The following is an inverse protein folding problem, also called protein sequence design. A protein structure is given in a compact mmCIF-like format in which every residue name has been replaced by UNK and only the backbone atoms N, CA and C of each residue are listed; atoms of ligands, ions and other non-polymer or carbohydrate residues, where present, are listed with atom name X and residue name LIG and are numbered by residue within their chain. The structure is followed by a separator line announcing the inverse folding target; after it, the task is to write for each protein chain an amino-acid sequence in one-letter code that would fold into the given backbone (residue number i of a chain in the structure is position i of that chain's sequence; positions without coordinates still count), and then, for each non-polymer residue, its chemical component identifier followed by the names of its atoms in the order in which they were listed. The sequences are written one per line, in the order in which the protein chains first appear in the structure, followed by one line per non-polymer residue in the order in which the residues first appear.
data_IF_831095854726
#
_entry.id   IF_831095854726
#
_cell.length_a   1.000
_cell.length_b   1.000
_cell.length_c   1.000
_cell.angle_alpha   90.00
_cell.angle_beta   90.00
_cell.angle_gamma   90.00
#
_symmetry.space_group_name_H-M   'P 1'
#
loop_
_entity.id
_entity.type
_entity.pdbx_description
1 polymer ?
#
# COMPACT_ATOMS: atom_id res chain seq x y z
N UNK A 1 17.99 -24.20 2.87
CA UNK A 1 18.45 -22.74 4.13
C UNK A 1 19.67 -22.49 4.15
N UNK A 2 19.61 -21.25 3.41
CA UNK A 2 21.03 -20.37 3.15
C UNK A 2 21.38 -19.87 4.19
N UNK A 3 22.54 -20.22 4.98
CA UNK A 3 23.21 -19.50 6.26
C UNK A 3 24.23 -18.79 5.79
N UNK A 4 24.29 -18.24 4.64
CA UNK A 4 25.65 -17.86 3.88
C UNK A 4 25.24 -16.32 3.73
N UNK A 5 23.93 -15.94 4.09
CA UNK A 5 23.51 -14.51 3.70
C UNK A 5 23.60 -13.60 5.13
N UNK A 6 23.52 -14.90 6.07
CA UNK A 6 23.28 -14.03 7.38
C UNK A 6 24.80 -13.93 7.80
N UNK A 7 25.53 -14.46 7.34
CA UNK A 7 27.40 -14.17 7.76
C UNK A 7 27.66 -12.99 7.07
N UNK A 8 27.13 -12.34 6.04
CA UNK A 8 27.53 -10.98 5.37
C UNK A 8 27.33 -9.93 6.01
N UNK A 9 26.23 -9.72 6.82
CA UNK A 9 25.77 -8.69 7.75
C UNK A 9 24.83 -7.58 6.78
N UNK A 10 24.80 -8.14 5.74
CA UNK A 10 23.41 -6.94 4.79
C UNK A 10 22.24 -6.68 4.97
N UNK A 11 21.93 -5.84 5.43
CA UNK A 11 20.64 -5.25 5.85
C UNK A 11 19.40 -5.66 4.54
N UNK A 12 18.61 -6.72 5.02
CA UNK A 12 18.01 -6.92 3.65
C UNK A 12 16.79 -5.59 3.60
N UNK A 13 16.62 -5.05 1.85
CA UNK A 13 15.66 -4.17 1.68
C UNK A 13 14.39 -4.96 1.62
N UNK A 14 13.39 -4.28 2.32
CA UNK A 14 12.03 -4.89 2.02
C UNK A 14 10.70 -3.41 1.17
N UNK A 15 10.61 -3.82 -0.06
CA UNK A 15 9.38 -3.15 -0.70
C UNK A 15 8.41 -2.67 -0.02
N UNK A 16 8.27 -1.64 -0.13
CA UNK A 16 7.24 -0.66 0.33
C UNK A 16 6.12 -0.71 -1.15
N UNK A 17 4.67 -0.76 -0.58
CA UNK A 17 3.93 -0.99 -2.18
C UNK A 17 2.42 -0.10 -1.84
N UNK A 18 2.22 0.31 -2.06
CA UNK A 18 0.74 1.23 -2.23
C UNK A 18 0.11 0.18 -3.23
N UNK A 19 -1.27 -0.73 -2.27
CA UNK A 19 -2.00 -1.89 -2.91
C UNK A 19 -3.39 -0.94 -3.07
N UNK A 20 -4.57 -1.58 -3.62
CA UNK A 20 -5.41 -1.09 -3.91
C UNK A 20 -6.80 -2.22 -3.99
N UNK A 21 -7.84 -2.18 -3.15
CA UNK A 21 -8.88 -3.06 -3.29
C UNK A 21 -9.98 -2.52 -3.38
N UNK A 22 -11.00 -3.49 -4.38
CA UNK A 22 -12.23 -3.18 -5.19
C UNK A 22 -13.14 -2.29 -3.75
N UNK A 23 -14.22 -2.07 -3.96
CA UNK A 23 -15.81 -1.55 -3.13
C UNK A 23 -17.02 -1.76 -4.21
N UNK A 24 -17.50 -1.74 -3.00
CA UNK A 24 -18.98 -2.42 -3.56
C UNK A 24 -19.48 -2.08 -5.35
N UNK A 25 -19.30 -0.80 -5.75
CA UNK A 25 -19.53 -0.23 -6.88
C UNK A 25 -18.47 0.33 -7.79
N UNK A 26 -16.98 -0.13 -7.52
CA UNK A 26 -15.76 0.67 -8.06
C UNK A 26 -14.95 -0.74 -8.34
N UNK A 27 -14.29 -1.09 -8.91
CA UNK A 27 -13.36 -1.83 -9.82
C UNK A 27 -12.29 -0.84 -10.98
N UNK A 28 -11.89 -1.91 -11.54
CA UNK A 28 -10.85 -1.67 -12.85
C UNK A 28 -11.65 -0.60 -13.74
N UNK A 29 -11.09 0.32 -13.97
CA UNK A 29 -11.35 1.55 -14.69
C UNK A 29 -11.71 2.88 -13.44
N UNK A 30 -11.73 2.58 -12.35
CA UNK A 30 -12.17 3.16 -11.49
C UNK A 30 -11.41 3.83 -10.05
N UNK A 31 -10.13 3.90 -10.39
CA UNK A 31 -9.10 3.79 -9.43
C UNK A 31 -9.04 4.83 -8.09
N UNK A 32 -9.54 5.29 -8.95
CA UNK A 32 -9.59 6.72 -7.80
C UNK A 32 -11.09 6.83 -6.87
N UNK A 33 -11.79 5.96 -7.04
CA UNK A 33 -12.35 5.55 -6.09
C UNK A 33 -12.49 3.78 -5.02
N UNK A 34 -11.41 3.82 -5.53
CA UNK A 34 -10.55 2.30 -4.61
C UNK A 34 -9.52 2.94 -3.07
N UNK A 35 -10.45 1.68 -2.37
CA UNK A 35 -9.36 1.59 -0.62
C UNK A 35 -7.80 1.28 -1.13
N UNK A 36 -7.47 2.26 -0.63
CA UNK A 36 -5.87 2.19 -0.84
C UNK A 36 -4.93 1.68 0.73
N UNK A 37 -3.78 0.87 0.72
CA UNK A 37 -3.45 0.55 1.84
C UNK A 37 -2.05 0.42 1.57
N UNK A 38 -0.89 0.50 2.50
CA UNK A 38 0.38 0.45 2.54
C UNK A 38 0.86 -0.71 3.01
N UNK A 39 1.71 -1.44 2.20
CA UNK A 39 2.51 -2.55 2.58
C UNK A 39 3.34 -2.96 2.62
N UNK A 40 4.41 -3.32 3.92
CA UNK A 40 5.53 -3.75 3.59
C UNK A 40 6.38 -5.07 3.42
N UNK A 41 6.40 -5.46 2.32
CA UNK A 41 6.71 -6.81 1.73
C UNK A 41 7.87 -7.68 3.00
N UNK A 42 8.05 -7.99 3.69
CA UNK A 42 8.50 -9.15 4.84
C UNK A 42 9.21 -10.03 3.84
N UNK A 43 8.23 -10.59 3.28
CA UNK A 43 8.31 -11.77 2.20
C UNK A 43 7.93 -11.72 0.79
N UNK A 44 8.49 -10.96 -0.03
CA UNK A 44 8.27 -10.23 -1.30
C UNK A 44 7.47 -11.28 -2.35
N UNK A 45 8.13 -12.31 -2.14
CA UNK A 45 7.63 -13.99 -3.17
C UNK A 45 6.19 -14.06 -2.90
N UNK A 46 6.15 -14.07 -1.49
CA UNK A 46 4.72 -14.79 -1.41
C UNK A 46 3.81 -13.57 -1.07
N UNK A 47 4.07 -12.14 -1.48
CA UNK A 47 3.48 -10.70 -1.06
C UNK A 47 2.92 -10.47 0.34
N UNK A 48 3.84 -10.82 1.10
CA UNK A 48 3.19 -10.87 2.58
C UNK A 48 4.03 -10.27 3.32
N UNK A 49 3.54 -9.11 4.51
CA UNK A 49 3.47 -8.21 5.58
C UNK A 49 2.82 -7.86 6.21
N UNK A 50 3.14 -6.51 7.13
CA UNK A 50 2.26 -5.91 7.67
C UNK A 50 1.84 -4.54 6.49
N UNK A 51 0.27 -4.44 7.05
CA UNK A 51 -0.75 -3.87 5.99
C UNK A 51 -1.21 -2.36 7.27
N UNK A 52 -1.12 -1.63 6.71
CA UNK A 52 -1.29 0.09 7.06
C UNK A 52 -2.55 0.34 6.65
N UNK A 53 -3.69 0.15 7.42
CA UNK A 53 -4.65 1.41 6.34
C UNK A 53 -5.95 2.03 7.62
N UNK A 54 -6.44 3.14 6.90
CA UNK A 54 -7.57 3.66 7.68
C UNK A 54 -8.95 3.41 7.01
N UNK A 55 -9.85 3.01 7.99
CA UNK A 55 -11.31 2.58 7.19
C UNK A 55 -12.01 3.25 8.27
N UNK A 56 -13.61 4.14 7.34
CA UNK A 56 -14.20 4.63 8.19
C UNK A 56 -15.45 3.58 8.86
N UNK A 57 -16.22 3.46 10.06
CA UNK A 57 -16.82 2.94 10.34
C UNK A 57 -17.97 4.15 10.84
N UNK A 58 -19.33 3.50 9.93
CA UNK A 58 -20.51 4.08 10.27
C UNK A 58 -21.00 3.33 11.40
N UNK A 59 -21.58 3.93 12.05
CA UNK A 59 -22.64 3.80 13.36
C UNK A 59 -23.58 4.25 13.31
N UNK A 60 -25.18 3.24 14.15
CA UNK A 60 -26.09 3.69 13.41
C UNK A 60 -26.96 4.61 13.78
N UNK A 61 -26.32 5.54 14.92
CA UNK A 61 -26.62 6.65 15.32
C UNK A 61 -25.89 7.97 14.16
N UNK A 62 -25.38 7.70 12.96
CA UNK A 62 -24.87 8.83 12.04
C UNK A 62 -23.46 8.97 12.31
N UNK A 63 -23.32 8.48 13.26
CA UNK A 63 -21.22 8.66 13.80
C UNK A 63 -20.40 8.05 12.87
N UNK A 64 -19.51 8.71 11.99
CA UNK A 64 -18.60 8.14 11.19
C UNK A 64 -17.04 8.48 12.06
N UNK A 65 -16.19 7.16 12.55
CA UNK A 65 -15.10 6.89 12.93
C UNK A 65 -14.34 6.66 12.11
N UNK A 66 -12.98 6.93 12.53
CA UNK A 66 -11.97 6.48 11.79
C UNK A 66 -11.31 5.77 12.27
N UNK A 67 -10.26 4.18 11.78
CA UNK A 67 -9.91 3.56 12.43
C UNK A 67 -8.36 2.99 11.80
N UNK A 68 -7.35 3.40 12.31
CA UNK A 68 -6.38 2.90 11.75
C UNK A 68 -5.94 1.06 12.09
N UNK A 69 -5.76 0.05 11.20
CA UNK A 69 -5.25 -0.97 10.94
C UNK A 69 -4.06 -1.12 10.71
N UNK A 70 -3.05 -1.85 11.37
CA UNK A 70 -1.81 -2.49 11.39
C UNK A 70 -1.75 -3.92 12.04
N UNK A 71 -1.91 -4.81 10.46
CA UNK A 71 -2.12 -6.30 10.49
C UNK A 71 -1.30 -7.17 9.39
N UNK A 72 -0.76 -7.78 9.80
CA UNK A 72 0.27 -8.92 8.70
C UNK A 72 -1.28 -9.39 7.58
N UNK A 73 -1.03 -9.13 6.07
CA UNK A 73 -1.37 -9.44 5.08
C UNK A 73 -1.03 -10.77 3.85
N UNK A 74 -1.70 -11.39 3.30
CA UNK A 74 -1.05 -11.43 2.24
C UNK A 74 -2.28 -11.43 0.96
N UNK A 75 -1.63 -10.50 0.32
CA UNK A 75 -2.55 -10.31 -0.84
C UNK A 75 -3.69 -10.54 -1.59
N UNK A 76 -2.54 -12.54 -1.93
CA UNK A 76 -3.72 -13.13 -2.51
C UNK A 76 -4.57 -13.86 -2.07
N UNK A 77 -4.80 -13.67 -1.00
CA UNK A 77 -5.65 -14.62 -0.09
C UNK A 77 -6.99 -13.74 -0.38
N UNK A 78 -7.78 -12.72 -0.67
CA UNK A 78 -8.51 -12.11 -1.27
C UNK A 78 -8.98 -11.54 -2.77
N UNK A 79 -9.67 -11.91 -3.79
CA UNK A 79 -9.73 -11.42 -5.00
C UNK A 79 -10.19 -10.05 -4.85
N UNK A 80 -10.37 -9.41 -3.42
CA UNK A 80 -10.38 -7.72 -3.70
C UNK A 80 -9.35 -7.38 -3.25
N UNK A 81 -7.96 -7.46 -3.66
CA UNK A 81 -6.94 -6.65 -3.74
C UNK A 81 -6.71 -6.62 -5.74
N UNK A 82 -6.87 -5.19 -6.09
CA UNK A 82 -6.57 -4.98 -7.53
C UNK A 82 -5.13 -4.93 -7.89
N UNK A 83 -4.38 -5.46 -7.12
CA UNK A 83 -2.87 -5.20 -7.17
C UNK A 83 -2.29 -3.83 -6.55
N UNK A 84 -0.58 -3.47 -6.62
CA UNK A 84 -0.47 -2.02 -6.22
C UNK A 84 0.96 -1.65 -7.14
N UNK A 85 1.45 -0.66 -6.20
CA UNK A 85 2.47 0.15 -6.90
C UNK A 85 3.66 0.12 -5.84
N UNK A 86 5.06 -0.11 -6.04
CA UNK A 86 6.31 -0.20 -5.25
C UNK A 86 6.42 1.64 -5.41
N UNK A 87 6.48 1.90 -4.41
CA UNK A 87 7.11 2.94 -4.18
C UNK A 87 8.34 3.44 -3.51
N UNK A 88 9.07 2.41 -2.72
CA UNK A 88 9.95 2.51 -1.94
C UNK A 88 10.69 1.41 -1.09
N UNK A 89 11.95 1.26 -0.51
CA UNK A 89 12.31 0.50 0.17
C UNK A 89 12.86 0.76 1.93
N UNK A 90 12.36 -0.27 2.78
CA UNK A 90 12.81 0.01 3.99
C UNK A 90 14.03 -1.10 4.54
N UNK A 91 15.27 -0.63 4.99
CA UNK A 91 15.78 -1.88 5.19
C UNK A 91 14.79 -2.46 6.71
N UNK A 92 15.00 -3.66 6.71
CA UNK A 92 14.65 -4.64 7.63
C UNK A 92 14.98 -4.33 9.02
N UNK A 93 16.41 -4.08 9.27
CA UNK A 93 16.53 -2.87 10.71
C UNK A 93 15.25 -2.21 11.26
N UNK A 94 15.05 -1.31 10.40
CA UNK A 94 14.10 -0.09 10.81
C UNK A 94 12.61 -0.65 9.85
N UNK A 95 12.40 -1.94 9.93
CA UNK A 95 10.96 -1.64 10.19
C UNK A 95 9.99 -1.27 11.29
N UNK A 96 10.65 -1.47 12.24
CA UNK A 96 10.10 -0.72 13.73
C UNK A 96 10.07 0.72 13.58
N UNK A 97 11.09 1.23 13.01
CA UNK A 97 10.97 2.50 13.33
C UNK A 97 9.51 3.09 12.16
N UNK A 98 9.31 2.45 11.10
CA UNK A 98 8.17 2.66 10.45
C UNK A 98 6.98 2.39 10.89
N UNK A 99 6.83 1.38 11.85
CA UNK A 99 5.43 0.79 12.15
C UNK A 99 5.13 1.90 13.38
N UNK A 100 6.22 2.47 14.25
CA UNK A 100 6.39 3.42 15.41
C UNK A 100 5.91 5.08 14.49
N UNK A 101 6.29 5.31 13.48
CA UNK A 101 6.07 6.32 12.70
C UNK A 101 4.57 6.64 12.00
N UNK A 102 4.28 5.44 11.82
CA UNK A 102 2.61 5.51 11.12
C UNK A 102 1.79 5.05 12.32
N UNK A 103 1.95 4.64 13.22
CA UNK A 103 1.37 4.61 14.50
C UNK A 103 1.18 5.72 15.54
N UNK A 104 2.11 7.00 15.55
CA UNK A 104 2.06 8.07 15.86
C UNK A 104 1.15 9.36 14.65
N UNK A 105 0.85 8.58 13.78
CA UNK A 105 -0.07 9.17 12.55
C UNK A 105 -1.35 8.87 12.07
N UNK A 106 -2.51 8.85 13.48
CA UNK A 106 -3.41 8.69 13.63
C UNK A 106 -4.39 9.26 12.39
N UNK A 107 -5.55 8.99 11.79
CA UNK A 107 -6.44 9.38 11.01
C UNK A 107 -7.01 10.49 11.66
N UNK A 108 -6.56 11.67 11.04
CA UNK A 108 -7.42 13.56 11.34
C UNK A 108 -7.89 13.79 10.22
N UNK A 109 -9.25 13.54 10.36
CA UNK A 109 -10.29 14.41 9.46
C UNK A 109 -9.61 16.02 9.24
N UNK A 110 -9.45 16.38 8.52
CA UNK A 110 -8.74 17.62 7.62
C UNK A 110 -9.34 18.64 7.41
N UNK A 111 -10.07 18.11 6.36
CA UNK A 111 -11.19 18.90 5.17
C UNK A 111 -12.18 17.49 4.86
N UNK A 112 -13.32 18.57 4.05
CA UNK A 112 -14.59 17.55 3.58
C UNK A 112 -13.91 17.04 3.08
N UNK A 113 -14.67 15.62 1.97
CA UNK A 113 -13.86 14.62 1.68
C UNK A 113 -12.65 13.55 1.91
N UNK A 114 -12.12 14.33 2.85
CA UNK A 114 -11.15 13.42 3.59
C UNK A 114 -11.47 11.88 3.48
N UNK A 115 -10.43 11.02 2.73
CA UNK A 115 -10.63 9.32 2.87
C UNK A 115 -9.45 8.84 3.34
N UNK A 116 -9.45 7.55 3.04
CA UNK A 116 -8.15 6.61 2.98
C UNK A 116 -7.27 7.09 2.33
N UNK A 117 -6.87 7.05 0.80
CA UNK A 117 -5.76 7.58 0.31
C UNK A 117 -5.38 9.11 0.74
N UNK A 118 -6.27 9.86 0.84
CA UNK A 118 -5.85 11.08 1.69
C UNK A 118 -4.59 10.81 2.91
N UNK A 119 -5.32 9.51 3.48
CA UNK A 119 -4.36 9.47 4.81
C UNK A 119 -3.27 8.88 4.38
N UNK A 120 -3.60 7.96 3.05
CA UNK A 120 -1.84 7.28 2.39
C UNK A 120 -1.29 8.18 1.72
N UNK A 121 -1.20 8.97 1.35
CA UNK A 121 -0.59 10.35 1.01
C UNK A 121 0.22 11.21 2.33
N UNK A 122 -0.50 11.26 3.00
CA UNK A 122 0.39 11.98 4.39
C UNK A 122 0.88 10.84 5.01
N UNK A 123 0.84 9.47 4.74
CA UNK A 123 1.89 8.81 5.21
C UNK A 123 3.19 8.40 3.96
N UNK A 124 3.08 8.85 2.88
CA UNK A 124 4.29 8.67 1.49
C UNK A 124 4.67 9.71 2.32
N UNK A 125 4.81 10.94 2.81
CA UNK A 125 5.10 12.09 2.67
C UNK A 125 5.91 11.89 4.24
N UNK A 126 5.42 11.29 5.02
CA UNK A 126 6.51 10.87 6.24
C UNK A 126 7.63 9.98 6.42
N UNK A 127 7.24 9.24 5.18
CA UNK A 127 8.34 8.37 5.07
C UNK A 127 9.13 8.99 3.60
N UNK A 128 8.64 9.23 3.02
CA UNK A 128 9.97 10.08 2.10
C UNK A 128 10.51 11.05 2.74
N UNK A 129 10.57 11.77 4.33
CA UNK A 129 11.44 12.59 5.01
C UNK A 129 12.16 11.76 5.52
N UNK A 130 11.93 10.59 5.83
CA UNK A 130 12.97 9.57 6.39
C UNK A 130 13.75 8.91 4.99
N UNK A 131 13.52 9.11 3.91
CA UNK A 131 14.30 8.58 2.60
C UNK A 131 14.22 7.63 1.91
N UNK A 132 12.90 6.83 2.71
CA UNK A 132 12.65 5.52 2.38
C UNK A 132 11.43 5.30 1.18
N UNK A 133 11.07 6.42 0.21
CA UNK A 133 10.32 6.31 -1.01
C UNK A 133 11.14 7.18 -2.16
N UNK A 134 10.92 6.27 -3.55
CA UNK A 134 12.15 6.18 -4.21
C UNK A 134 11.77 7.43 -5.03
N UNK A 135 10.52 7.57 -5.19
CA UNK A 135 9.60 8.44 -6.26
C UNK A 135 9.08 9.69 -5.71
N UNK A 136 8.88 10.68 -6.60
CA UNK A 136 8.45 11.71 -6.50
C UNK A 136 7.05 11.38 -6.26
N UNK A 137 6.27 11.85 -5.47
CA UNK A 137 4.70 11.21 -5.54
C UNK A 137 4.52 12.94 -4.37
N UNK A 138 3.95 13.67 -5.21
CA UNK A 138 3.26 14.93 -4.59
C UNK A 138 1.49 14.55 -4.25
N UNK A 139 0.96 14.05 -5.53
CA UNK A 139 -0.55 13.85 -5.04
C UNK A 139 -1.17 12.38 -5.38
N UNK A 140 -2.45 12.00 -4.94
CA UNK A 140 -3.01 10.75 -5.41
C UNK A 140 -2.61 10.91 -7.23
N UNK A 141 -2.76 11.72 -7.99
CA UNK A 141 -2.86 11.33 -9.22
C UNK A 141 -1.59 11.03 -9.73
N UNK A 142 -0.56 10.79 -9.12
CA UNK A 142 0.56 10.29 -9.69
C UNK A 142 0.64 9.50 -9.62
N UNK A 143 -0.26 8.41 -8.26
CA UNK A 143 -0.09 6.92 -8.38
C UNK A 143 -1.30 6.64 -9.74
N UNK A 144 -1.99 6.90 -10.01
CA UNK A 144 -3.17 6.57 -11.07
C UNK A 144 -2.70 6.15 -12.11
N UNK A 145 -2.08 6.32 -13.08
CA UNK A 145 -1.95 5.62 -14.25
C UNK A 145 -0.88 4.30 -13.69
N UNK A 146 -0.17 4.16 -12.98
CA UNK A 146 0.42 2.73 -12.33
C UNK A 146 0.09 2.00 -11.65
N UNK A 147 -1.03 2.43 -10.93
CA UNK A 147 -3.02 1.11 -10.06
C UNK A 147 -3.37 1.45 -11.41
N UNK A 148 -3.81 2.33 -12.30
CA UNK A 148 -4.57 1.42 -13.41
C UNK A 148 -3.29 0.49 -14.16
N UNK A 149 -2.29 0.49 -14.21
CA UNK A 149 -1.71 -0.95 -15.30
C UNK A 149 -2.06 -1.95 -14.18
N UNK A 150 -1.36 -1.70 -12.63
CA UNK A 150 -1.73 -2.98 -12.11
C UNK A 150 -3.08 -3.89 -11.80
N UNK A 151 -4.09 -2.90 -11.69
CA UNK A 151 -5.77 -3.46 -11.34
C UNK A 151 -5.84 -4.28 -12.52
N UNK A 152 -5.90 -3.65 -13.83
CA UNK A 152 -5.83 -4.39 -15.03
C UNK A 152 -4.69 -5.81 -15.18
N UNK A 153 -3.74 -6.01 -14.35
CA UNK A 153 -3.05 -6.88 -15.26
C UNK A 153 -3.73 -7.96 -13.82
N UNK A 154 -3.73 -7.45 -12.36
CA UNK A 154 -4.27 -8.01 -12.20
C UNK A 154 -5.63 -8.68 -12.11
N UNK A 155 -6.63 -8.14 -12.56
CA UNK A 155 -8.16 -8.60 -13.30
C UNK A 155 -7.58 -9.63 -14.25
N UNK A 156 -6.75 -9.52 -15.29
CA UNK A 156 -6.47 -10.53 -15.93
C UNK A 156 -6.15 -11.54 -15.58
N UNK A 157 -5.29 -11.76 -14.53
CA UNK A 157 -4.55 -12.62 -14.23
C UNK A 157 -5.72 -13.70 -13.02
N UNK A 158 -6.61 -12.91 -12.69
CA UNK A 158 -7.58 -13.73 -11.87
C UNK A 158 -8.30 -13.97 -12.86
N UNK A 159 -8.94 -13.67 -14.24
CA UNK A 159 -9.65 -14.27 -14.82
C UNK A 159 -9.12 -15.42 -15.39
N UNK A 160 -8.23 -15.82 -15.37
CA UNK A 160 -6.80 -17.00 -15.27
C UNK A 160 -7.18 -17.76 -14.52
N UNK A 161 -7.77 -17.59 -13.73
CA UNK A 161 -7.64 -18.54 -12.16
C UNK A 161 -6.54 -18.26 -11.54
N UNK A 162 -5.68 -17.06 -11.57
CA UNK A 162 -3.89 -16.79 -10.61
C UNK A 162 -4.82 -16.09 -9.73
N UNK A 163 -3.92 -16.55 -8.25
CA UNK A 163 -4.32 -15.57 -7.35
C UNK A 163 -3.63 -14.75 -6.75
N UNK A 164 -2.19 -14.62 -7.11
CA UNK A 164 -1.57 -13.63 -7.23
C UNK A 164 -1.66 -12.01 -7.79
N UNK A 165 -1.88 -10.83 -6.96
CA UNK A 165 -2.20 -9.43 -7.88
C UNK A 165 -0.85 -9.15 -8.32
N UNK A 166 -0.96 -8.42 -8.88
CA UNK A 166 -0.03 -7.54 -9.95
C UNK A 166 0.90 -6.59 -8.99
N UNK A 167 2.12 -6.71 -8.56
CA UNK A 167 3.01 -5.53 -8.35
C UNK A 167 3.47 -4.67 -9.55
N UNK A 168 3.80 -3.39 -9.81
CA UNK A 168 4.52 -2.61 -10.63
C UNK A 168 5.08 -1.42 -10.06
N UNK A 169 5.97 -1.31 -10.50
CA UNK A 169 7.04 -0.35 -10.46
C UNK A 169 6.10 1.09 -10.76
N UNK A 170 6.36 2.03 -10.14
CA UNK A 170 6.31 3.44 -10.54
C UNK A 170 6.49 3.85 -12.07
N UNK A 171 5.38 4.29 -13.28
CA UNK A 171 5.79 4.75 -14.37
C UNK A 171 6.54 6.46 -13.94
N UNK A 172 7.68 6.65 -14.08
CA UNK A 172 8.45 7.88 -14.81
C UNK A 172 7.62 8.37 -15.38
N UNK A 173 6.96 9.50 -14.74
CA UNK A 173 6.72 10.61 -15.56
C UNK A 173 7.54 10.99 -16.81
N UNK A 174 7.42 11.09 -17.83
CA UNK A 174 8.48 12.22 -18.61
C UNK A 174 8.80 13.17 -18.06
N UNK A 175 9.91 13.49 -18.45
CA UNK A 175 10.14 14.64 -17.97
C UNK A 175 9.60 15.85 -18.62
#
# INVERSE_FOLDING_TARGET
MNKISDLLGVDKTLPIVIVQYERDKYGVGTEEHLHWALVVFTKAREQQGPCFQVVDRHYRDGRVEWLSIDQNVTLGRTKKCLGGVHIGNVKRSKLGNLRELVAAHPPVVRSEGWNCRDWVMEVIQLLSGEGWIDSKIPDQATLLPSLRVASKATKDAYDLGKSMPAIVDMESLPA
#
